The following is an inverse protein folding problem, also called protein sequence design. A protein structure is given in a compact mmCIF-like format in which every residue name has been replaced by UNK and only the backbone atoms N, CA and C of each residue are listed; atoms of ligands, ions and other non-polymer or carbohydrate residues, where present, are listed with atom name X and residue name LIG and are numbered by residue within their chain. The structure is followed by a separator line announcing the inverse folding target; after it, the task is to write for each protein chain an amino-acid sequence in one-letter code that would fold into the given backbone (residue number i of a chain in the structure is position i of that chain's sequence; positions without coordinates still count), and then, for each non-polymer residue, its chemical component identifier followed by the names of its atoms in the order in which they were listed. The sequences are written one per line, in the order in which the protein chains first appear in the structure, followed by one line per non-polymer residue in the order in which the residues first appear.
data_IF_150118835132
#
_entry.id   IF_150118835132
#
_cell.length_a   1.000
_cell.length_b   1.000
_cell.length_c   1.000
_cell.angle_alpha   90.00
_cell.angle_beta   90.00
_cell.angle_gamma   90.00
#
_symmetry.space_group_name_H-M   'P 1'
#
loop_
_entity.id
_entity.type
_entity.pdbx_description
1 polymer ?
#
# COMPACT_ATOMS: atom_id res chain seq x y z
N UNK A 1 9.55 40.45 68.17
CA UNK A 1 9.27 41.46 67.20
C UNK A 1 8.04 40.42 66.42
N UNK A 2 6.71 40.13 66.78
CA UNK A 2 6.26 41.28 66.68
C UNK A 2 5.16 41.34 65.17
N UNK A 3 3.75 40.32 65.19
CA UNK A 3 2.62 40.96 64.86
C UNK A 3 2.39 41.06 63.10
N UNK A 4 1.37 40.19 63.02
CA UNK A 4 -0.16 40.65 63.13
C UNK A 4 -0.91 39.07 62.97
N UNK A 5 -1.43 39.01 63.03
CA UNK A 5 -3.11 38.49 63.10
C UNK A 5 -4.37 39.35 62.87
N UNK A 6 -5.66 38.39 62.65
CA UNK A 6 -6.66 38.92 62.46
C UNK A 6 -7.54 40.02 61.12
N UNK A 7 -8.27 39.80 61.14
CA UNK A 7 -9.48 38.64 60.87
C UNK A 7 -10.67 39.17 59.89
N UNK A 8 -11.64 38.32 59.00
CA UNK A 8 -12.68 38.36 58.67
C UNK A 8 -13.19 36.99 58.53
N UNK A 9 -14.44 36.60 59.36
CA UNK A 9 -15.72 35.83 59.58
C UNK A 9 -16.60 36.37 58.49
N UNK A 10 -17.20 34.88 57.23
CA UNK A 10 -18.19 35.19 56.60
C UNK A 10 -18.38 33.97 56.43
N UNK A 11 -19.20 33.18 57.21
CA UNK A 11 -20.14 32.03 57.18
C UNK A 11 -21.48 32.32 56.09
N UNK A 12 -21.92 31.54 55.02
CA UNK A 12 -23.44 31.28 54.68
C UNK A 12 -23.55 30.18 53.83
N UNK A 13 -24.15 29.45 54.63
CA UNK A 13 -24.66 28.43 53.86
C UNK A 13 -25.86 28.54 53.07
N UNK A 14 -25.68 28.14 52.03
CA UNK A 14 -26.82 28.09 50.68
C UNK A 14 -26.76 27.06 49.84
N UNK A 15 -27.83 25.91 50.44
CA UNK A 15 -28.09 25.09 48.99
C UNK A 15 -28.92 25.21 48.06
N UNK A 16 -28.47 24.91 46.78
CA UNK A 16 -28.91 25.08 46.12
C UNK A 16 -29.05 23.54 45.06
N UNK A 17 -30.14 22.72 45.13
CA UNK A 17 -31.09 21.90 44.50
C UNK A 17 -31.02 22.71 43.16
N UNK A 18 -30.27 21.82 42.24
CA UNK A 18 -30.50 22.28 40.82
C UNK A 18 -30.95 20.87 40.33
N UNK A 19 -32.23 20.93 39.99
CA UNK A 19 -33.39 20.12 39.14
C UNK A 19 -32.25 19.43 37.81
N UNK A 20 -32.89 18.22 38.04
CA UNK A 20 -32.49 17.26 36.46
C UNK A 20 -33.30 17.44 35.57
N UNK A 21 -33.34 18.12 34.46
CA UNK A 21 -34.53 17.67 33.29
C UNK A 21 -34.32 16.67 33.55
N UNK A 22 -35.89 15.63 33.30
CA UNK A 22 -36.39 14.57 32.76
C UNK A 22 -36.35 14.85 31.65
N UNK A 23 -35.31 14.14 30.72
CA UNK A 23 -35.05 14.08 29.43
C UNK A 23 -36.29 12.87 29.13
N UNK A 24 -37.58 12.97 28.49
CA UNK A 24 -38.35 12.41 28.02
C UNK A 24 -37.56 11.41 26.59
N UNK A 25 -38.19 10.23 27.02
CA UNK A 25 -38.13 8.72 25.50
C UNK A 25 -37.95 9.82 24.34
N UNK A 26 -36.60 9.81 23.66
CA UNK A 26 -36.87 10.18 22.40
C UNK A 26 -36.45 8.57 21.64
N UNK A 27 -37.42 8.36 20.55
CA UNK A 27 -36.80 7.04 19.94
C UNK A 27 -35.94 7.54 19.12
N UNK A 28 -34.57 6.73 18.88
CA UNK A 28 -33.76 6.69 17.76
C UNK A 28 -34.26 6.82 16.70
N UNK A 29 -34.65 7.99 15.94
CA UNK A 29 -34.66 8.37 14.39
C UNK A 29 -33.24 8.79 13.76
N UNK A 30 -33.38 7.67 12.68
CA UNK A 30 -32.35 8.14 11.77
C UNK A 30 -31.08 8.54 11.52
N UNK A 31 -30.66 9.11 12.69
CA UNK A 31 -29.30 10.26 12.73
C UNK A 31 -28.15 9.39 12.42
N UNK A 32 -27.59 8.17 13.05
CA UNK A 32 -26.70 7.52 12.68
C UNK A 32 -25.80 7.28 11.54
N UNK A 33 -27.36 7.38 10.71
CA UNK A 33 -26.82 7.32 8.89
C UNK A 33 -26.07 8.18 8.05
N UNK A 34 -26.19 9.12 9.04
CA UNK A 34 -24.77 10.33 8.13
C UNK A 34 -23.41 10.87 8.87
N UNK A 35 -23.38 10.04 10.03
CA UNK A 35 -21.84 10.41 10.93
C UNK A 35 -20.59 9.54 10.12
N UNK A 36 -21.33 8.41 9.51
CA UNK A 36 -19.78 7.39 8.93
C UNK A 36 -19.58 7.51 7.64
N UNK A 37 -20.68 7.87 6.73
CA UNK A 37 -20.43 9.10 5.42
C UNK A 37 -19.50 9.92 5.94
N UNK A 38 -19.86 11.17 6.91
CA UNK A 38 -19.48 12.17 7.37
C UNK A 38 -17.88 11.56 7.71
N UNK A 39 -17.82 10.86 8.34
CA UNK A 39 -16.06 10.67 8.34
C UNK A 39 -15.30 10.00 7.57
N UNK A 40 -15.91 9.38 6.71
CA UNK A 40 -15.71 8.95 5.32
C UNK A 40 -14.98 9.84 4.18
N UNK A 41 -15.81 10.73 4.23
CA UNK A 41 -15.39 12.02 3.31
C UNK A 41 -14.44 13.05 4.33
N UNK A 42 -14.42 12.91 5.23
CA UNK A 42 -13.40 13.20 6.05
C UNK A 42 -11.94 12.95 6.29
N UNK A 43 -12.11 11.64 5.78
CA UNK A 43 -10.77 10.65 6.06
C UNK A 43 -10.82 10.58 4.24
N UNK A 44 -11.10 10.68 3.47
CA UNK A 44 -11.22 10.86 1.79
C UNK A 44 -10.00 12.57 1.73
N UNK A 45 -11.27 13.52 2.33
CA UNK A 45 -10.45 14.64 1.96
C UNK A 45 -9.09 15.16 2.62
N UNK A 46 -9.00 14.42 3.65
CA UNK A 46 -7.42 14.24 4.54
C UNK A 46 -6.56 13.52 3.32
N UNK A 47 -7.01 11.82 2.74
CA UNK A 47 -6.49 11.14 2.02
C UNK A 47 -6.50 12.22 0.46
N UNK A 48 -7.16 13.26 0.52
CA UNK A 48 -6.96 13.84 -0.86
C UNK A 48 -5.85 14.38 -1.10
N UNK A 49 -5.82 15.17 0.66
CA UNK A 49 -4.94 16.30 0.45
C UNK A 49 -3.68 15.29 0.64
N UNK A 50 -3.25 14.15 1.24
CA UNK A 50 -1.93 13.71 0.92
C UNK A 50 -2.05 12.90 -0.22
N UNK A 51 -2.99 12.59 -1.02
CA UNK A 51 -2.79 12.20 -2.31
C UNK A 51 -2.40 13.14 -3.14
N UNK A 52 -2.37 14.53 -2.64
CA UNK A 52 -2.03 15.84 -3.44
C UNK A 52 -0.54 16.34 -3.29
N UNK A 53 -0.25 15.80 -1.70
CA UNK A 53 1.13 16.33 -1.03
C UNK A 53 1.94 15.18 -1.53
N UNK A 54 1.74 13.90 -1.44
CA UNK A 54 2.61 12.31 -2.16
C UNK A 54 2.58 13.11 -4.18
N UNK A 55 1.68 13.65 -4.47
CA UNK A 55 1.82 14.16 -5.77
C UNK A 55 3.07 14.86 -6.26
N UNK A 56 3.45 16.00 -4.91
CA UNK A 56 4.73 16.64 -4.78
C UNK A 56 5.74 16.08 -4.91
N UNK A 57 6.27 14.68 -4.08
CA UNK A 57 7.03 13.85 -3.99
C UNK A 57 7.38 12.69 -4.68
N UNK A 58 6.12 12.38 -5.23
CA UNK A 58 6.74 11.35 -6.79
C UNK A 58 7.29 12.38 -8.06
N UNK A 59 8.04 13.17 -7.83
CA UNK A 59 8.41 13.77 -9.07
C UNK A 59 8.03 14.61 -10.09
N UNK A 60 8.74 15.29 -10.85
CA UNK A 60 8.30 15.73 -11.91
C UNK A 60 7.50 15.04 -12.77
N UNK A 61 7.20 13.92 -13.38
CA UNK A 61 6.90 13.16 -14.07
C UNK A 61 5.45 13.03 -13.72
N UNK A 62 4.73 13.44 -13.12
CA UNK A 62 3.18 13.36 -13.26
C UNK A 62 2.47 14.47 -13.17
N UNK A 63 3.18 15.92 -13.66
CA UNK A 63 3.16 17.34 -13.70
C UNK A 63 1.76 17.40 -15.06
N UNK A 64 2.13 16.56 -16.12
CA UNK A 64 1.30 16.61 -17.22
C UNK A 64 -0.22 15.31 -17.04
N UNK A 65 -0.26 14.65 -16.29
CA UNK A 65 -1.31 13.60 -16.07
C UNK A 65 -2.92 14.33 -15.69
N UNK A 66 -3.17 15.83 -15.98
CA UNK A 66 -4.30 16.59 -15.52
C UNK A 66 -5.57 16.05 -16.47
N UNK A 67 -5.09 15.67 -17.72
CA UNK A 67 -6.07 15.75 -18.99
C UNK A 67 -6.58 14.84 -19.56
N UNK A 68 -6.29 13.08 -19.30
CA UNK A 68 -6.60 12.31 -19.92
C UNK A 68 -7.35 11.17 -18.80
N UNK A 69 -8.59 11.49 -18.36
CA UNK A 69 -9.30 10.02 -17.70
C UNK A 69 -10.21 9.64 -18.66
N UNK A 70 -9.58 8.64 -19.53
CA UNK A 70 -10.48 8.24 -20.58
C UNK A 70 -10.28 6.73 -21.00
N UNK A 71 -11.66 5.85 -20.23
CA UNK A 71 -11.38 4.36 -20.48
C UNK A 71 -9.97 3.50 -20.99
N UNK A 72 -9.30 3.48 -19.69
CA UNK A 72 -8.88 1.29 -20.12
C UNK A 72 -8.63 0.55 -18.63
N UNK A 73 -9.57 -0.14 -18.28
CA UNK A 73 -9.19 -1.33 -17.32
C UNK A 73 -8.56 -2.25 -17.75
N UNK A 74 -7.51 -2.24 -17.79
CA UNK A 74 -7.04 -3.86 -17.20
C UNK A 74 -6.86 -4.33 -15.90
N UNK A 75 -7.85 -5.40 -16.05
CA UNK A 75 -8.54 -6.52 -15.13
C UNK A 75 -8.40 -5.70 -13.53
N UNK A 76 -9.22 -4.54 -13.50
CA UNK A 76 -9.01 -4.83 -11.97
C UNK A 76 -9.95 -5.68 -11.47
N UNK A 77 -10.68 -6.28 -11.92
CA UNK A 77 -11.69 -7.32 -11.37
C UNK A 77 -10.33 -8.19 -11.02
N UNK A 78 -9.26 -8.86 -11.63
CA UNK A 78 -8.79 -9.82 -11.16
C UNK A 78 -7.52 -9.09 -10.29
N UNK A 79 -7.35 -7.58 -10.00
CA UNK A 79 -6.28 -7.41 -9.16
C UNK A 79 -6.96 -7.50 -7.81
N UNK A 80 -8.45 -7.06 -7.98
CA UNK A 80 -9.60 -6.74 -6.66
C UNK A 80 -9.66 -8.56 -6.01
N UNK A 81 -9.85 -9.69 -6.93
CA UNK A 81 -10.10 -10.72 -7.15
C UNK A 81 -9.06 -11.16 -5.92
N UNK A 82 -7.81 -11.32 -6.49
CA UNK A 82 -6.43 -11.65 -6.14
C UNK A 82 -6.15 -10.89 -4.54
N UNK A 83 -6.06 -9.34 -4.74
CA UNK A 83 -5.94 -8.86 -3.21
C UNK A 83 -6.46 -9.55 -2.35
N UNK A 84 -8.07 -8.83 -2.35
CA UNK A 84 -8.58 -8.93 -1.25
C UNK A 84 -8.72 -10.23 -0.64
N UNK A 85 -7.94 -11.46 -0.46
CA UNK A 85 -8.11 -12.60 0.39
C UNK A 85 -6.83 -11.96 1.38
N UNK A 86 -6.47 -11.75 0.79
CA UNK A 86 -4.38 -11.13 1.44
C UNK A 86 -4.41 -10.00 2.18
N UNK A 87 -5.67 -9.17 1.71
CA UNK A 87 -6.10 -7.67 2.27
C UNK A 87 -6.56 -7.79 3.78
N UNK A 88 -7.84 -8.67 3.46
CA UNK A 88 -8.74 -9.50 4.55
C UNK A 88 -7.75 -10.30 5.60
N UNK A 89 -6.92 -11.03 5.23
CA UNK A 89 -5.75 -11.57 6.04
C UNK A 89 -5.45 -10.93 6.99
N UNK A 90 -4.69 -9.88 6.11
CA UNK A 90 -3.95 -9.20 7.18
C UNK A 90 -4.95 -8.14 8.05
N UNK A 91 -5.79 -7.74 7.82
CA UNK A 91 -6.50 -7.06 8.66
C UNK A 91 -6.69 -7.93 9.89
N UNK A 92 -7.52 -8.93 9.54
CA UNK A 92 -7.71 -9.85 11.01
C UNK A 92 -6.45 -10.27 11.80
N UNK A 93 -5.08 -10.35 11.30
CA UNK A 93 -3.96 -10.19 12.22
C UNK A 93 -4.04 -9.13 12.71
N UNK A 94 -3.65 -7.47 12.41
CA UNK A 94 -3.81 -6.51 13.11
C UNK A 94 -4.70 -6.19 13.71
N UNK A 95 -6.20 -7.02 13.84
CA UNK A 95 -6.98 -6.66 14.75
C UNK A 95 -7.06 -7.70 15.86
N UNK A 96 -5.88 -8.89 15.98
CA UNK A 96 -5.97 -9.45 16.97
C UNK A 96 -4.61 -8.55 17.75
N UNK A 97 -3.77 -7.90 16.99
CA UNK A 97 -2.07 -7.75 17.33
C UNK A 97 -2.16 -7.15 18.52
N UNK A 98 -3.12 -6.30 19.24
CA UNK A 98 -3.34 -5.73 20.53
C UNK A 98 -3.49 -6.57 21.52
N UNK A 99 -4.24 -7.81 21.14
CA UNK A 99 -4.53 -8.65 22.43
C UNK A 99 -3.84 -9.63 22.46
N UNK A 100 -2.91 -9.35 22.35
CA UNK A 100 -1.39 -10.54 22.03
C UNK A 100 -0.47 -10.39 22.95
N UNK A 101 -0.19 -10.33 23.89
CA UNK A 101 1.68 -10.47 24.66
C UNK A 101 2.37 -9.97 23.99
N UNK A 102 2.86 -8.78 24.53
CA UNK A 102 4.39 -8.26 23.58
C UNK A 102 5.50 -9.54 23.14
N UNK A 103 5.78 -10.58 24.64
CA UNK A 103 6.19 -12.06 24.14
C UNK A 103 5.90 -12.74 24.97
N UNK A 104 6.56 -14.11 24.08
CA UNK A 104 5.50 -15.53 24.87
C UNK A 104 6.74 -16.43 24.43
N UNK A 105 6.84 -17.53 25.80
CA UNK A 105 8.13 -18.38 25.64
C UNK A 105 7.42 -19.38 24.80
N UNK A 106 5.62 -19.66 24.80
CA UNK A 106 4.99 -20.73 24.02
C UNK A 106 3.87 -19.86 23.59
N UNK A 107 3.48 -20.06 22.05
CA UNK A 107 2.05 -19.43 21.68
C UNK A 107 2.28 -17.55 20.73
N UNK A 108 1.58 -17.15 20.28
CA UNK A 108 1.63 -16.09 19.42
C UNK A 108 1.75 -15.00 20.08
N UNK A 109 2.62 -14.19 20.09
CA UNK A 109 3.16 -13.41 20.38
C UNK A 109 3.19 -11.77 19.28
N UNK A 110 3.09 -10.73 19.54
CA UNK A 110 3.01 -9.51 18.86
C UNK A 110 4.30 -9.44 17.79
N UNK A 111 5.55 -10.17 18.29
CA UNK A 111 6.64 -10.18 17.28
C UNK A 111 6.52 -11.21 16.34
N UNK A 112 5.80 -12.22 16.55
CA UNK A 112 5.38 -13.32 15.68
C UNK A 112 4.22 -12.99 14.53
N UNK A 113 3.20 -12.48 15.32
CA UNK A 113 2.19 -11.79 14.68
C UNK A 113 2.61 -10.53 13.83
N UNK A 114 3.33 -9.80 13.83
CA UNK A 114 4.13 -8.67 12.94
C UNK A 114 4.68 -9.58 11.60
N UNK A 115 5.77 -10.38 12.23
CA UNK A 115 6.32 -11.38 10.49
C UNK A 115 5.00 -11.88 9.91
N UNK A 116 4.01 -12.61 10.26
CA UNK A 116 2.87 -12.95 9.85
C UNK A 116 2.01 -11.40 9.13
N UNK A 117 2.33 -10.34 9.62
CA UNK A 117 1.65 -9.34 8.49
C UNK A 117 2.44 -8.67 7.53
N UNK A 118 3.73 -8.69 8.17
CA UNK A 118 4.55 -8.10 6.72
C UNK A 118 4.92 -9.05 6.27
N UNK A 119 4.55 -10.53 6.11
CA UNK A 119 4.50 -11.57 5.36
C UNK A 119 3.28 -11.48 4.18
N UNK A 120 2.33 -10.84 4.50
CA UNK A 120 0.82 -10.47 4.03
C UNK A 120 0.87 -9.26 3.35
N UNK A 121 1.39 -8.51 3.56
CA UNK A 121 1.85 -7.10 3.53
C UNK A 121 2.77 -7.10 1.84
N UNK A 122 3.78 -8.15 2.32
CA UNK A 122 4.59 -8.19 0.74
C UNK A 122 3.99 -9.15 -0.63
N UNK A 123 3.14 -9.79 -0.25
CA UNK A 123 2.47 -10.87 -1.21
C UNK A 123 1.19 -9.84 -1.28
N UNK A 124 0.56 -8.52 -0.74
CA UNK A 124 0.13 -7.57 -0.77
C UNK A 124 0.85 -6.78 -1.85
N UNK A 125 1.76 -6.27 -1.64
CA UNK A 125 2.56 -5.60 -2.38
C UNK A 125 2.57 -6.48 -3.96
N UNK A 126 3.34 -7.89 -3.94
CA UNK A 126 3.39 -8.36 -5.06
C UNK A 126 2.00 -8.40 -6.03
N UNK A 127 1.08 -8.46 -5.39
CA UNK A 127 -0.37 -8.64 -6.27
C UNK A 127 -0.51 -7.35 -7.12
N UNK A 128 -0.67 -6.46 -6.32
CA UNK A 128 -0.57 -4.81 -6.57
C UNK A 128 0.01 -4.19 -7.07
N UNK A 129 1.63 -4.89 -7.44
CA UNK A 129 2.20 -3.75 -8.07
C UNK A 129 2.46 -5.12 -9.81
N UNK A 130 1.65 -5.61 -9.94
CA UNK A 130 1.57 -6.68 -11.26
C UNK A 130 1.57 -5.90 -12.13
N UNK A 131 2.35 -5.31 -13.32
CA UNK A 131 2.12 -4.67 -14.46
C UNK A 131 2.30 -5.46 -15.43
N UNK A 132 1.98 -5.17 -17.04
CA UNK A 132 2.48 -5.41 -17.68
C UNK A 132 3.93 -5.17 -18.70
N UNK A 133 4.11 -3.31 -17.64
CA UNK A 133 5.09 -3.23 -17.71
C UNK A 133 6.33 -3.95 -17.63
N UNK A 134 6.23 -4.63 -16.56
CA UNK A 134 7.39 -6.12 -16.52
C UNK A 134 7.95 -6.34 -17.65
N UNK A 135 6.27 -6.78 -18.11
CA UNK A 135 7.26 -7.86 -19.68
C UNK A 135 8.17 -7.01 -20.38
N UNK A 136 7.85 -5.99 -21.04
CA UNK A 136 9.06 -4.82 -21.78
C UNK A 136 10.14 -4.99 -21.38
N UNK A 137 10.70 -4.90 -20.13
CA UNK A 137 12.14 -5.08 -19.44
C UNK A 137 12.57 -6.37 -19.82
N UNK A 138 12.24 -7.39 -19.79
CA UNK A 138 12.33 -8.60 -19.60
C UNK A 138 12.63 -9.25 -21.14
N UNK A 139 11.99 -8.90 -22.01
CA UNK A 139 12.31 -8.37 -23.47
C UNK A 139 13.06 -7.81 -23.99
N UNK A 140 13.48 -6.17 -23.34
CA UNK A 140 14.59 -5.53 -23.76
C UNK A 140 15.62 -6.29 -23.32
N UNK A 141 15.74 -6.51 -21.94
CA UNK A 141 16.87 -7.32 -21.57
C UNK A 141 17.50 -8.63 -22.45
N UNK A 142 16.13 -9.58 -22.24
CA UNK A 142 16.70 -10.55 -23.38
C UNK A 142 17.28 -10.40 -24.79
N UNK A 143 16.67 -8.92 -25.40
CA UNK A 143 17.65 -8.51 -26.62
C UNK A 143 18.64 -8.13 -26.74
N UNK A 144 19.06 -7.50 -25.15
CA UNK A 144 20.18 -6.82 -24.76
C UNK A 144 20.93 -7.88 -25.01
N UNK A 145 21.00 -8.94 -24.00
CA UNK A 145 21.82 -10.02 -24.09
C UNK A 145 21.86 -10.72 -24.70
N UNK A 146 21.34 -10.57 -26.21
CA UNK A 146 21.62 -11.54 -27.58
C UNK A 146 22.31 -10.70 -27.98
N UNK A 147 22.19 -9.11 -28.40
CA UNK A 147 23.47 -8.08 -28.87
C UNK A 147 24.83 -8.40 -28.59
N UNK A 148 24.63 -8.28 -26.73
CA UNK A 148 26.15 -8.69 -26.11
C UNK A 148 26.72 -10.10 -27.01
N UNK A 149 25.78 -11.31 -26.92
CA UNK A 149 26.09 -12.54 -27.59
C UNK A 149 26.63 -12.43 -28.72
N UNK A 150 25.94 -11.86 -29.79
CA UNK A 150 26.07 -11.83 -31.05
C UNK A 150 27.26 -10.79 -31.69
N UNK A 151 27.51 -9.79 -30.72
CA UNK A 151 28.77 -9.04 -30.67
C UNK A 151 29.99 -10.20 -30.43
N UNK A 152 30.12 -10.66 -29.54
CA UNK A 152 31.28 -12.41 -29.47
C UNK A 152 31.21 -12.64 -30.19
N UNK A 153 30.47 -13.25 -30.89
CA UNK A 153 30.23 -13.88 -32.31
C UNK A 153 30.82 -13.09 -33.25
N UNK A 154 30.77 -12.05 -33.42
CA UNK A 154 31.35 -11.29 -34.54
C UNK A 154 33.20 -11.44 -34.22
N UNK A 155 33.33 -10.98 -32.99
CA UNK A 155 34.83 -10.95 -32.31
C UNK A 155 35.10 -12.19 -32.83
N UNK A 156 34.69 -13.38 -32.82
CA UNK A 156 35.29 -14.57 -33.03
C UNK A 156 35.17 -15.00 -34.63
N UNK A 157 34.33 -14.33 -35.09
CA UNK A 157 34.45 -15.01 -36.49
C UNK A 157 35.16 -13.62 -37.29
N UNK A 158 35.77 -12.52 -36.85
CA UNK A 158 36.85 -11.72 -37.24
C UNK A 158 38.04 -12.04 -37.11
N UNK A 159 38.00 -13.16 -35.89
CA UNK A 159 39.62 -13.81 -35.70
C UNK A 159 39.61 -14.77 -36.65
N UNK A 160 38.50 -15.98 -36.52
CA UNK A 160 38.70 -16.97 -37.69
C UNK A 160 39.40 -16.51 -39.20
N UNK A 161 38.24 -15.43 -39.04
CA UNK A 161 39.05 -14.67 -41.17
C UNK A 161 40.04 -14.38 -41.07
N UNK A 162 41.06 -14.01 -40.14
CA UNK A 162 42.74 -13.56 -40.43
C UNK A 162 43.06 -14.64 -41.31
N UNK A 163 42.79 -16.34 -40.65
CA UNK A 163 43.07 -17.23 -41.00
C UNK A 163 42.77 -18.51 -42.36
N UNK A 164 41.56 -17.85 -42.86
CA UNK A 164 40.87 -17.94 -43.75
C UNK A 164 41.01 -18.63 -44.80
N UNK A 165 41.14 -19.46 -45.89
CA UNK A 165 41.35 -19.12 -47.18
C UNK A 165 40.52 -18.40 -47.94
N UNK A 166 40.90 -18.25 -49.11
CA UNK A 166 40.00 -17.22 -50.06
C UNK A 166 39.46 -18.10 -50.70
N UNK A 167 39.73 -19.05 -51.23
CA UNK A 167 38.65 -20.20 -52.21
C UNK A 167 39.20 -21.89 -51.60
N UNK A 168 37.47 -22.52 -50.83
CA UNK A 168 37.78 -23.55 -50.23
C UNK A 168 36.28 -24.42 -50.59
N UNK A 169 36.43 -25.64 -50.71
CA UNK A 169 34.98 -26.18 -50.46
C UNK A 169 34.96 -26.99 -49.65
N UNK A 170 35.29 -27.54 -48.36
CA UNK A 170 35.57 -27.92 -47.02
C UNK A 170 35.78 -27.40 -46.11
N UNK A 171 36.50 -25.73 -46.31
CA UNK A 171 36.44 -25.30 -45.03
C UNK A 171 35.76 -23.65 -45.31
N UNK A 172 34.67 -22.90 -44.40
CA UNK A 172 34.97 -21.88 -44.75
C UNK A 172 35.40 -20.56 -45.08
N UNK A 173 35.38 -19.92 -45.97
CA UNK A 173 36.08 -19.34 -46.79
C UNK A 173 36.15 -17.55 -46.00
N UNK A 174 37.18 -16.49 -46.44
CA UNK A 174 37.28 -15.33 -45.85
C UNK A 174 35.57 -14.59 -46.52
N UNK A 175 35.17 -14.93 -47.60
CA UNK A 175 33.43 -15.08 -47.79
C UNK A 175 32.53 -14.98 -47.11
N UNK A 176 32.55 -16.27 -46.65
CA UNK A 176 31.49 -16.98 -45.71
C UNK A 176 31.60 -16.57 -44.48
N UNK A 177 32.94 -15.67 -43.65
CA UNK A 177 32.94 -15.19 -42.63
C UNK A 177 32.57 -13.89 -42.65
N UNK A 178 32.59 -13.61 -43.76
CA UNK A 178 32.37 -11.93 -44.26
C UNK A 178 30.66 -11.77 -44.02
N UNK A 179 30.15 -13.12 -44.62
CA UNK A 179 28.91 -12.96 -44.87
C UNK A 179 27.94 -13.46 -43.21
N UNK A 180 28.85 -13.99 -42.72
CA UNK A 180 28.59 -14.56 -41.18
C UNK A 180 28.57 -12.94 -39.90
N UNK A 181 29.44 -12.28 -40.20
CA UNK A 181 29.47 -10.93 -39.87
C UNK A 181 28.82 -10.08 -40.09
N UNK A 182 28.50 -9.87 -41.30
CA UNK A 182 27.12 -9.22 -41.84
C UNK A 182 25.95 -9.54 -41.67
N UNK A 183 25.48 -10.44 -41.40
CA UNK A 183 24.21 -11.46 -41.05
C UNK A 183 24.80 -11.10 -39.26
N UNK A 184 25.02 -10.84 -38.73
CA UNK A 184 25.33 -10.77 -37.27
C UNK A 184 24.76 -9.83 -37.09
N UNK A 185 25.58 -8.55 -37.82
CA UNK A 185 25.97 -7.07 -37.70
C UNK A 185 24.19 -6.43 -38.04
N UNK A 186 23.42 -7.63 -39.00
CA UNK A 186 21.71 -7.22 -39.05
C UNK A 186 20.79 -7.38 -38.02
N UNK A 187 21.02 -8.48 -37.37
CA UNK A 187 20.61 -9.17 -36.33
C UNK A 187 20.88 -8.16 -35.12
N UNK A 188 21.58 -7.86 -34.82
CA UNK A 188 22.02 -6.33 -33.73
C UNK A 188 21.02 -5.76 -34.25
N UNK A 189 21.15 -4.82 -35.82
CA UNK A 189 20.57 -3.92 -36.15
C UNK A 189 19.25 -3.94 -35.86
N UNK A 190 18.28 -5.41 -36.08
CA UNK A 190 17.10 -5.76 -36.06
C UNK A 190 16.59 -5.35 -34.36
N UNK A 191 17.59 -6.26 -33.15
CA UNK A 191 17.10 -6.22 -32.12
C UNK A 191 17.30 -4.76 -31.53
N UNK A 192 18.53 -3.90 -31.79
CA UNK A 192 18.57 -2.21 -31.68
C UNK A 192 16.83 -2.08 -31.55
N UNK A 193 16.33 -2.28 -32.87
CA UNK A 193 15.00 -1.42 -33.37
C UNK A 193 14.01 -1.84 -32.89
N UNK A 194 14.00 -2.95 -32.29
CA UNK A 194 12.74 -3.86 -31.32
C UNK A 194 12.93 -3.27 -30.28
N UNK A 195 14.28 -3.22 -29.44
CA UNK A 195 14.64 -2.20 -28.54
C UNK A 195 14.05 -1.15 -28.17
N UNK A 196 14.13 0.29 -29.57
CA UNK A 196 13.47 1.20 -29.41
C UNK A 196 12.41 1.05 -29.11
N UNK A 197 11.68 0.11 -30.35
CA UNK A 197 9.94 -0.01 -30.31
C UNK A 197 9.15 -0.48 -28.68
N UNK A 198 10.00 -1.23 -28.42
CA UNK A 198 9.89 -1.62 -26.35
C UNK A 198 10.02 -0.83 -25.53
N UNK A 199 11.10 0.76 -26.03
CA UNK A 199 10.90 1.55 -24.90
C UNK A 199 9.70 2.65 -25.25
N UNK A 200 9.41 2.53 -26.45
CA UNK A 200 8.36 3.33 -26.77
C UNK A 200 6.94 2.88 -26.04
N UNK A 201 6.87 1.57 -26.64
CA UNK A 201 5.26 0.90 -26.07
C UNK A 201 5.22 0.52 -24.80
N UNK A 202 6.51 0.88 -24.18
CA UNK A 202 6.19 0.77 -22.49
C UNK A 202 6.81 2.15 -21.99
N UNK A 203 7.13 3.09 -22.67
CA UNK A 203 6.44 4.60 -22.19
C UNK A 203 5.05 5.20 -22.18
N UNK A 204 4.66 4.54 -23.40
CA UNK A 204 3.11 4.45 -23.89
C UNK A 204 1.95 4.16 -22.34
N UNK A 205 2.84 2.57 -22.06
CA UNK A 205 1.69 1.82 -21.28
C UNK A 205 2.10 2.41 -20.00
N UNK A 206 3.22 3.49 -19.43
CA UNK A 206 3.35 4.30 -18.35
C UNK A 206 2.39 5.30 -18.39
N UNK A 207 2.46 6.15 -19.68
CA UNK A 207 1.45 6.82 -19.76
C UNK A 207 0.01 6.98 -19.70
N UNK A 208 -0.33 5.55 -20.15
CA UNK A 208 -1.88 5.17 -20.17
C UNK A 208 -2.19 5.54 -18.44
N UNK A 209 -1.35 4.34 -17.52
CA UNK A 209 -1.64 4.61 -16.07
C UNK A 209 -1.20 6.21 -15.48
N UNK A 210 -1.11 7.16 -15.81
CA UNK A 210 -1.00 8.67 -15.56
C UNK A 210 0.91 8.94 -15.37
N UNK A 211 2.07 8.29 -15.98
CA UNK A 211 3.37 8.15 -15.81
C UNK A 211 3.81 8.95 -16.70
N UNK A 212 4.13 9.98 -16.84
CA UNK A 212 4.97 10.82 -17.96
C UNK A 212 6.70 10.70 -17.73
N UNK A 213 7.26 10.16 -18.56
CA UNK A 213 8.39 10.30 -18.27
C UNK A 213 9.35 10.63 -19.20
N UNK A 214 10.13 11.91 -19.24
CA UNK A 214 10.91 12.37 -20.71
C UNK A 214 11.85 10.46 -20.78
N UNK A 215 12.51 10.91 -22.12
CA UNK A 215 13.38 9.81 -22.44
C UNK A 215 14.77 9.54 -21.99
N UNK A 216 15.26 10.79 -21.46
CA UNK A 216 16.48 9.84 -19.98
C UNK A 216 15.93 9.76 -19.58
N UNK A 217 14.71 10.20 -18.89
CA UNK A 217 14.10 9.10 -17.48
C UNK A 217 13.70 7.84 -17.88
N UNK A 218 12.92 7.83 -19.00
CA UNK A 218 12.60 6.27 -19.24
C UNK A 218 13.81 5.30 -19.69
N UNK A 219 15.35 6.06 -19.93
CA UNK A 219 16.40 5.19 -20.15
C UNK A 219 17.48 4.93 -18.86
N UNK A 220 16.77 5.86 -17.83
CA UNK A 220 17.33 5.61 -16.68
C UNK A 220 16.96 4.68 -15.99
N UNK A 221 15.58 4.47 -16.01
CA UNK A 221 14.55 3.37 -15.35
C UNK A 221 14.57 2.02 -15.63
N UNK A 222 14.78 2.00 -17.43
CA UNK A 222 15.15 0.97 -18.28
C UNK A 222 16.16 0.18 -17.94
N UNK A 223 17.32 1.18 -17.56
CA UNK A 223 19.17 0.65 -17.40
C UNK A 223 19.20 0.56 -16.12
N UNK A 224 18.14 0.78 -14.96
CA UNK A 224 18.93 0.38 -14.09
C UNK A 224 17.66 -0.66 -12.99
N UNK A 225 18.48 -1.61 -12.23
CA UNK A 225 17.67 -2.55 -11.01
C UNK A 225 17.25 -1.46 -10.05
N UNK A 226 17.03 -0.13 -9.78
CA UNK A 226 16.35 0.68 -8.77
C UNK A 226 14.82 0.98 -9.81
N UNK A 227 15.22 0.92 -11.18
CA UNK A 227 14.02 1.26 -11.82
C UNK A 227 12.66 0.32 -11.95
N UNK A 228 13.05 -0.73 -11.31
CA UNK A 228 12.18 -1.54 -10.74
C UNK A 228 10.57 -1.63 -9.89
N UNK A 229 11.72 -1.16 -8.66
CA UNK A 229 11.21 -0.91 -7.59
C UNK A 229 9.74 0.59 -7.28
N UNK A 230 10.46 1.57 -8.25
CA UNK A 230 9.97 3.02 -8.82
C UNK A 230 8.94 2.86 -9.25
N UNK A 231 8.86 1.84 -10.43
CA UNK A 231 7.59 1.31 -11.40
C UNK A 231 6.77 0.79 -10.54
N UNK A 232 7.26 -0.22 -9.98
CA UNK A 232 6.36 -1.10 -8.93
C UNK A 232 5.54 -0.07 -8.27
N UNK A 233 6.49 0.90 -7.20
CA UNK A 233 5.32 2.20 -6.17
C UNK A 233 4.66 2.43 -7.02
N UNK A 234 4.75 2.89 -8.58
CA UNK A 234 3.77 4.61 -9.13
C UNK A 234 2.42 3.15 -9.53
N UNK A 235 2.57 1.88 -10.18
CA UNK A 235 1.21 1.00 -9.95
C UNK A 235 0.94 0.68 -8.71
N UNK A 236 1.43 0.12 -7.76
CA UNK A 236 1.48 -0.25 -6.70
C UNK A 236 -0.38 0.87 -6.26
N UNK A 237 0.29 2.16 -6.45
CA UNK A 237 -0.47 3.40 -5.90
C UNK A 237 -1.47 3.73 -6.41
N UNK A 238 -1.71 3.43 -7.69
CA UNK A 238 -2.61 3.55 -8.68
C UNK A 238 -3.82 2.36 -8.39
N UNK A 239 -3.14 1.20 -8.30
CA UNK A 239 -4.05 0.26 -7.54
C UNK A 239 -4.80 0.38 -6.19
N UNK A 240 -3.67 0.59 -5.27
CA UNK A 240 -4.66 1.19 -3.61
C UNK A 240 -5.89 2.27 -3.90
N UNK A 241 -5.40 3.57 -4.99
CA UNK A 241 -6.49 4.46 -5.66
C UNK A 241 -7.43 3.92 -6.01
N UNK A 242 -7.22 2.97 -7.14
CA UNK A 242 -8.37 2.68 -7.47
C UNK A 242 -9.10 1.57 -6.45
N UNK A 243 -8.95 0.67 -5.30
CA UNK A 243 -9.10 -0.02 -4.68
C UNK A 243 -10.23 0.35 -3.50
N UNK A 244 -9.57 1.67 -3.11
CA UNK A 244 -10.05 2.99 -1.99
C UNK A 244 -11.09 3.13 -2.47
N UNK A 245 -11.85 3.92 -4.01
CA UNK A 245 -12.40 4.55 -4.54
C UNK A 245 -14.20 3.40 -4.80
N UNK A 246 -13.65 1.71 -4.84
CA UNK A 246 -14.23 0.80 -5.27
C UNK A 246 -14.70 0.83 -3.75
N UNK A 247 -14.03 0.39 -2.32
CA UNK A 247 -14.65 0.51 -1.00
C UNK A 247 -14.99 1.89 -0.71
N UNK A 248 -14.97 3.20 -0.99
CA UNK A 248 -15.84 4.27 -0.94
C UNK A 248 -17.41 3.80 -1.40
N UNK A 249 -17.55 3.43 -2.64
CA UNK A 249 -18.61 3.14 -3.48
C UNK A 249 -19.39 1.75 -2.38
N UNK A 250 -18.76 0.62 -1.65
CA UNK A 250 -19.38 0.07 -1.28
C UNK A 250 -19.70 -0.03 -0.32
N UNK A 251 -19.29 1.31 0.83
CA UNK A 251 -19.80 1.98 1.80
C UNK A 251 -21.26 2.76 1.99
N UNK A 252 -20.94 3.37 0.50
CA UNK A 252 -22.46 4.29 0.16
C UNK A 252 -23.30 3.48 0.14
N UNK A 253 -23.02 1.89 -0.76
CA UNK A 253 -24.07 1.73 -0.97
C UNK A 253 -24.47 0.55 0.09
N UNK A 254 -23.63 0.16 1.04
CA UNK A 254 -24.08 -0.62 2.12
C UNK A 254 -25.16 -0.07 2.90
N UNK A 255 -25.71 1.02 2.93
CA UNK A 255 -26.67 2.25 3.61
C UNK A 255 -25.93 2.29 5.28
N UNK A 256 -24.82 2.01 5.48
CA UNK A 256 -23.72 2.36 7.04
C UNK A 256 -24.17 1.55 7.88
N UNK A 257 -24.29 -0.55 7.23
CA UNK A 257 -24.05 -1.14 7.64
C UNK A 257 -22.67 -1.13 8.63
N UNK A 258 -22.47 -0.45 10.00
CA UNK A 258 -21.57 -0.73 11.05
C UNK A 258 -20.35 -2.24 10.69
N UNK A 259 -20.79 -3.23 10.37
CA UNK A 259 -19.78 -4.26 10.09
C UNK A 259 -19.26 -4.28 9.34
N UNK A 260 -19.79 -3.71 8.00
CA UNK A 260 -19.69 -3.13 6.45
C UNK A 260 -18.51 -2.13 6.32
N UNK A 261 -18.90 -1.06 7.31
CA UNK A 261 -18.17 -0.10 7.58
C UNK A 261 -16.90 -0.30 8.22
N UNK A 262 -16.82 -0.69 9.63
CA UNK A 262 -15.85 -1.47 10.53
C UNK A 262 -14.98 -2.23 9.07
N UNK A 263 -15.35 -2.96 8.11
CA UNK A 263 -14.39 -3.90 7.41
C UNK A 263 -13.27 -2.96 6.32
N UNK A 264 -14.23 -1.81 5.52
CA UNK A 264 -14.35 -1.02 5.04
C UNK A 264 -12.76 0.00 4.84
N UNK A 265 -12.93 0.69 6.11
CA UNK A 265 -11.91 1.29 7.14
C UNK A 265 -10.92 0.42 7.13
N UNK A 266 -10.75 -1.13 7.78
CA UNK A 266 -9.69 -1.88 8.14
C UNK A 266 -8.72 -2.23 7.02
N UNK A 267 -9.80 -2.50 5.72
CA UNK A 267 -8.93 -3.08 4.61
C UNK A 267 -8.14 -1.35 4.05
N UNK A 268 -8.99 -0.55 3.94
CA UNK A 268 -8.42 0.70 3.68
C UNK A 268 -6.59 1.53 4.58
N UNK A 269 -6.64 1.11 5.72
CA UNK A 269 -5.36 1.10 6.48
C UNK A 269 -4.56 -0.26 5.98
N UNK A 270 -4.84 -1.26 5.57
CA UNK A 270 -3.98 -2.39 5.60
C UNK A 270 -3.80 -2.32 4.01
N UNK A 271 -4.35 -1.88 2.61
CA UNK A 271 -4.03 -0.50 1.87
C UNK A 271 -2.64 0.20 2.12
N UNK A 272 -2.55 0.99 3.08
CA UNK A 272 -2.04 2.27 3.47
C UNK A 272 -0.57 1.47 3.52
N UNK A 273 -0.37 0.58 4.45
CA UNK A 273 0.12 -0.28 5.11
C UNK A 273 1.24 -1.31 4.19
N UNK A 274 0.27 -1.40 3.01
CA UNK A 274 1.11 -2.45 2.10
C UNK A 274 1.78 -1.21 1.24
N UNK A 275 1.47 -0.01 0.87
CA UNK A 275 2.21 0.90 0.25
C UNK A 275 3.49 1.25 1.26
N UNK A 276 3.67 1.61 2.58
CA UNK A 276 4.31 1.64 3.12
C UNK A 276 5.50 0.52 3.30
N UNK A 277 5.13 -0.64 3.33
CA UNK A 277 5.73 -1.92 2.90
C UNK A 277 6.46 -1.51 1.69
N UNK A 278 5.99 -1.07 0.73
CA UNK A 278 7.04 -1.14 -0.39
C UNK A 278 7.92 0.15 -0.62
N UNK A 279 8.17 1.26 0.31
CA UNK A 279 8.53 2.02 0.77
C UNK A 279 9.66 1.48 1.15
N UNK A 280 9.36 0.64 2.15
CA UNK A 280 10.96 0.22 2.97
C UNK A 280 11.52 -1.04 2.31
N UNK A 281 10.93 -1.31 1.47
CA UNK A 281 11.66 -2.51 0.32
C UNK A 281 12.61 -1.42 -0.86
N UNK A 282 12.19 -0.75 -0.99
CA UNK A 282 12.93 0.15 -2.17
C UNK A 282 14.13 0.99 -1.30
N UNK A 283 14.20 1.36 0.09
CA UNK A 283 14.86 2.00 0.82
C UNK A 283 16.13 0.82 1.05
N UNK A 284 15.43 -0.76 1.45
CA UNK A 284 16.55 -1.59 1.65
C UNK A 284 16.91 -1.77 0.51
N UNK A 285 16.40 -2.17 -0.66
CA UNK A 285 17.18 -2.33 -1.98
C UNK A 285 18.30 -1.23 -2.47
N UNK A 286 17.94 -0.15 -2.09
CA UNK A 286 18.98 1.35 -2.29
C UNK A 286 20.39 1.16 -1.25
N UNK A 287 19.60 0.85 0.04
CA UNK A 287 20.82 0.98 0.88
C UNK A 287 21.74 -0.24 1.41
N UNK A 288 21.27 -1.35 1.07
CA UNK A 288 21.40 -2.78 1.30
C UNK A 288 22.60 -3.63 -0.30
N UNK A 289 21.75 -3.40 -1.32
CA UNK A 289 21.94 -3.72 -2.77
C UNK A 289 23.33 -2.99 -3.64
N UNK A 290 22.73 -1.75 -4.38
CA UNK A 290 23.05 -0.83 -4.82
C UNK A 290 24.32 0.11 -4.60
N UNK A 291 23.65 0.59 -3.46
CA UNK A 291 25.45 1.91 -3.14
C UNK A 291 25.96 0.39 -2.43
N UNK A 292 26.04 -0.99 -1.77
CA UNK A 292 27.84 -1.44 -1.80
C UNK A 292 28.40 -1.86 -3.30
N UNK A 293 27.01 -2.25 -3.99
CA UNK A 293 27.43 -2.33 -5.16
C UNK A 293 28.45 -1.51 -6.00
N UNK A 294 28.20 -0.02 -6.17
CA UNK A 294 28.90 1.16 -6.45
C UNK A 294 29.77 1.11 -5.84
N UNK A 295 30.14 1.44 -4.55
CA UNK A 295 30.82 1.34 -3.72
C UNK A 295 32.52 0.40 -3.94
N UNK A 296 31.78 -0.83 -4.21
CA UNK A 296 32.72 -1.68 -4.89
C UNK A 296 33.86 -1.70 -6.03
N UNK A 297 33.11 -0.81 -6.95
CA UNK A 297 32.82 -0.66 -8.46
C UNK A 297 34.11 0.61 -8.03
N UNK A 298 33.63 1.92 -7.16
CA UNK A 298 34.59 2.72 -6.77
C UNK A 298 35.81 1.98 -6.14
N UNK A 299 35.97 1.87 -5.70
CA UNK A 299 36.81 1.12 -4.69
C UNK A 299 37.93 0.37 -5.82
N UNK A 300 37.24 -0.76 -6.57
CA UNK A 300 38.00 -1.41 -7.37
C UNK A 300 38.66 -0.41 -8.67
N UNK A 301 38.18 0.26 -8.98
CA UNK A 301 38.77 1.68 -9.99
C UNK A 301 39.34 2.59 -9.59
N UNK A 302 39.39 2.87 -8.46
CA UNK A 302 40.46 3.52 -7.73
C UNK A 302 42.00 2.74 -7.61
N UNK A 303 41.71 1.39 -6.83
CA UNK A 303 43.03 0.99 -6.67
C UNK A 303 43.61 0.48 -8.24
N UNK A 304 42.85 0.47 -9.22
CA UNK A 304 43.06 0.36 -11.11
C UNK A 304 43.37 1.46 -11.49
N UNK A 305 43.01 2.52 -11.11
CA UNK A 305 43.40 4.15 -11.77
C UNK A 305 45.56 4.13 -10.89
N UNK A 306 45.51 4.09 -9.32
CA UNK A 306 46.39 4.38 -8.67
C UNK A 306 47.84 3.30 -9.39
N UNK A 307 47.32 2.03 -9.73
CA UNK A 307 47.95 1.21 -10.38
C UNK A 307 48.70 1.70 -11.66
N UNK A 308 47.42 2.16 -12.66
CA UNK A 308 48.09 2.91 -13.82
C UNK A 308 48.71 4.37 -14.15
N UNK A 309 48.82 5.15 -12.76
CA UNK A 309 49.61 6.04 -12.64
C UNK A 309 50.77 5.56 -12.48
N UNK A 310 50.97 4.25 -11.28
CA UNK A 310 52.57 3.78 -11.39
C UNK A 310 53.13 3.15 -12.42
N UNK A 311 52.22 2.53 -13.65
CA UNK A 311 52.92 1.96 -14.83
C UNK A 311 53.32 2.78 -15.68
N UNK A 312 52.48 4.32 -15.47
CA UNK A 312 52.98 5.48 -16.58
C UNK A 312 54.29 5.98 -16.42
N UNK A 313 54.27 6.18 -14.74
CA UNK A 313 55.71 6.44 -14.35
C UNK A 313 57.29 5.29 -14.89
N UNK A 314 56.82 3.95 -14.93
CA UNK A 314 57.55 2.78 -15.08
C UNK A 314 58.10 2.87 -16.49
N UNK A 315 56.93 2.97 -17.41
CA UNK A 315 56.94 2.36 -18.60
C UNK A 315 56.25 3.47 -19.73
N UNK A 316 57.23 4.61 -20.43
CA UNK A 316 57.51 5.36 -20.95
C UNK A 316 56.95 5.23 -22.34
N UNK A 317 57.52 3.73 -22.87
CA UNK A 317 56.58 3.25 -23.93
C UNK A 317 55.19 3.14 -24.49
N UNK A 318 54.62 2.97 -23.55
CA UNK A 318 52.78 2.53 -23.41
C UNK A 318 51.96 3.89 -23.19
N UNK A 319 52.57 4.97 -22.85
CA UNK A 319 52.18 6.09 -22.00
C UNK A 319 50.64 6.25 -22.51
N UNK A 320 50.69 6.50 -24.01
CA UNK A 320 48.96 6.63 -24.80
C UNK A 320 48.29 5.60 -24.28
N UNK A 321 48.72 4.74 -24.18
CA UNK A 321 47.95 3.28 -23.86
C UNK A 321 47.34 3.50 -22.17
N UNK A 322 48.58 3.91 -21.45
CA UNK A 322 48.57 3.88 -20.37
C UNK A 322 47.10 5.12 -20.12
N UNK A 323 47.20 6.41 -20.16
CA UNK A 323 46.72 7.58 -20.32
C UNK A 323 45.31 7.89 -20.94
N UNK A 324 45.31 6.35 -22.30
CA UNK A 324 43.78 6.41 -21.96
C UNK A 324 42.71 5.58 -21.38
N UNK A 325 43.86 4.57 -20.89
CA UNK A 325 43.05 3.61 -19.53
C UNK A 325 42.72 4.14 -18.32
N UNK A 326 43.61 5.43 -18.01
CA UNK A 326 43.65 6.41 -16.95
C UNK A 326 42.27 7.07 -17.02
N UNK A 327 42.19 7.93 -18.66
CA UNK A 327 40.85 8.99 -18.77
C UNK A 327 39.56 7.80 -18.71
N UNK A 328 39.71 6.69 -19.06
CA UNK A 328 38.48 5.75 -18.94
C UNK A 328 37.91 5.53 -17.62
N UNK A 329 39.32 4.91 -16.67
CA UNK A 329 38.81 4.64 -15.07
C UNK A 329 38.08 6.23 -14.11
N UNK A 330 38.88 7.27 -14.81
CA UNK A 330 38.35 8.27 -14.28
C UNK A 330 37.24 8.76 -14.54
N UNK A 331 36.38 9.07 -16.25
CA UNK A 331 35.53 8.52 -16.13
C UNK A 331 34.37 7.95 -15.24
N UNK A 332 34.57 6.59 -15.10
CA UNK A 332 33.97 5.04 -14.40
C UNK A 332 33.83 5.78 -12.96
N UNK A 333 35.07 6.33 -12.67
CA UNK A 333 34.84 7.27 -11.08
C UNK A 333 33.72 8.19 -10.93
N UNK A 334 33.52 9.36 -11.93
CA UNK A 334 32.79 10.42 -12.27
C UNK A 334 31.96 9.67 -12.61
N UNK A 335 30.81 8.75 -13.00
CA UNK A 335 30.02 8.08 -13.62
C UNK A 335 29.42 7.58 -12.10
N UNK A 336 29.71 6.62 -11.55
CA UNK A 336 29.70 6.02 -10.21
C UNK A 336 29.33 7.02 -9.01
N UNK A 337 30.08 7.95 -9.41
CA UNK A 337 29.80 9.15 -7.99
C UNK A 337 28.80 9.86 -8.32
N UNK A 338 28.02 10.01 -9.45
CA UNK A 338 26.80 10.50 -9.90
C UNK A 338 25.48 9.71 -8.86
N UNK A 339 25.96 8.14 -9.73
CA UNK A 339 24.89 7.19 -9.49
C UNK A 339 24.55 7.15 -8.45
N UNK A 340 25.90 7.19 -7.23
CA UNK A 340 25.58 6.96 -5.87
C UNK A 340 24.35 8.01 -5.70
N UNK A 341 25.27 9.47 -5.45
CA UNK A 341 24.64 10.36 -5.38
C UNK A 341 23.14 10.61 -5.57
N UNK A 342 22.53 10.38 -6.94
CA UNK A 342 21.65 10.11 -7.10
C UNK A 342 20.61 9.13 -6.45
N UNK A 343 21.13 7.66 -5.80
CA UNK A 343 20.37 6.64 -5.36
C UNK A 343 20.14 7.27 -3.67
N UNK A 344 21.19 8.08 -3.40
CA UNK A 344 21.16 8.95 -1.57
C UNK A 344 20.04 9.91 -1.95
N UNK A 345 20.11 10.68 -2.76
CA UNK A 345 19.02 11.70 -3.11
C UNK A 345 17.54 11.21 -3.28
N UNK A 346 17.53 9.86 -3.92
CA UNK A 346 16.14 9.28 -4.01
C UNK A 346 15.79 8.50 -2.82
N UNK A 347 16.79 7.47 -2.19
CA UNK A 347 16.38 7.15 -0.74
C UNK A 347 16.13 7.95 0.66
N UNK A 348 16.59 9.17 0.72
CA UNK A 348 16.19 10.43 1.24
C UNK A 348 14.85 11.00 0.82
N UNK A 349 14.25 11.12 -0.33
CA UNK A 349 12.81 10.86 -0.90
C UNK A 349 12.38 9.74 -0.72
N UNK A 350 12.27 8.87 -0.68
CA UNK A 350 11.15 7.38 -0.20
C UNK A 350 11.05 7.83 1.81
N UNK A 351 11.81 8.34 1.97
CA UNK A 351 12.04 7.96 3.55
C UNK A 351 10.80 8.97 4.11
N UNK A 352 10.85 10.33 3.03
CA UNK A 352 10.45 11.46 3.99
C UNK A 352 8.89 11.54 3.33
N UNK A 353 8.54 10.61 2.23
CA UNK A 353 7.12 10.44 1.79
C UNK A 353 6.66 9.03 2.70
N UNK A 354 7.59 7.77 3.07
CA UNK A 354 7.22 7.18 3.99
C UNK A 354 7.21 7.81 5.13
N UNK A 355 7.73 8.56 5.58
CA UNK A 355 7.17 9.07 7.01
C UNK A 355 5.67 10.68 7.33
N UNK A 356 5.44 10.87 6.11
CA UNK A 356 4.36 11.51 6.00
C UNK A 356 3.10 10.09 5.70
N UNK A 357 3.22 9.17 4.85
CA UNK A 357 2.43 8.29 4.95
C UNK A 357 2.13 7.35 6.52
N UNK A 358 3.17 7.36 7.40
CA UNK A 358 2.89 6.58 8.73
C UNK A 358 2.07 7.32 9.13
N UNK A 359 1.85 8.56 9.18
CA UNK A 359 1.06 9.91 9.71
C UNK A 359 -0.65 10.03 9.30
N UNK A 360 -1.07 9.43 7.78
CA UNK A 360 -1.95 9.08 7.32
C UNK A 360 -2.38 7.49 7.41
N UNK A 361 -1.59 6.64 8.03
CA UNK A 361 -1.45 5.10 8.24
C UNK A 361 -2.38 5.13 9.71
N UNK A 362 -1.51 6.24 10.98
CA UNK A 362 -2.54 6.98 12.03
C UNK A 362 -3.75 7.11 12.32
N UNK A 363 -3.56 8.14 11.07
CA UNK A 363 -5.13 8.70 11.06
C UNK A 363 -6.29 7.81 10.46
N UNK A 364 -6.06 7.14 9.13
CA UNK A 364 -6.95 5.75 9.17
C UNK A 364 -7.04 4.83 10.28
N UNK A 365 -6.12 3.97 11.26
CA UNK A 365 -6.05 3.42 12.03
C UNK A 365 -7.09 4.22 12.99
N UNK A 366 -6.87 5.36 13.07
CA UNK A 366 -7.83 5.91 14.50
C UNK A 366 -9.41 6.01 14.08
N UNK A 367 -9.30 6.67 12.61
CA UNK A 367 -11.05 6.41 12.50
C UNK A 367 -11.90 4.78 12.33
N UNK A 368 -10.65 3.95 11.72
CA UNK A 368 -11.29 2.53 11.70
C UNK A 368 -11.33 1.84 13.43
N UNK A 369 -10.66 2.64 14.23
CA UNK A 369 -10.80 2.27 16.10
C UNK A 369 -12.56 2.85 16.31
N UNK A 370 -12.36 4.41 15.94
CA UNK A 370 -13.79 4.86 16.38
C UNK A 370 -15.14 4.37 15.79
N UNK A 371 -14.95 3.88 14.30
CA UNK A 371 -16.08 3.00 13.85
C UNK A 371 -16.17 2.31 14.63
N UNK A 372 -15.10 1.08 14.89
CA UNK A 372 -15.24 -0.15 15.88
C UNK A 372 -15.40 0.26 17.24
N UNK A 373 -15.10 0.70 17.75
CA UNK A 373 -15.66 1.30 19.19
C UNK A 373 -17.22 2.01 19.17
N UNK A 374 -17.39 2.32 18.36
CA UNK A 374 -18.73 3.05 18.48
C UNK A 374 -19.65 1.27 17.82
N UNK A 375 -19.47 1.41 16.54
CA UNK A 375 -19.73 -0.14 16.28
C UNK A 375 -20.42 -1.39 17.63
N UNK A 376 -19.40 -1.64 18.57
CA UNK A 376 -19.57 -2.07 19.42
C UNK A 376 -20.62 -1.86 20.63
N UNK A 377 -20.67 -0.29 20.70
CA UNK A 377 -21.72 0.23 21.64
C UNK A 377 -22.89 0.22 21.37
N UNK A 378 -23.08 0.25 19.47
CA UNK A 378 -24.41 0.09 19.19
C UNK A 378 -24.75 -1.75 19.61
N UNK A 379 -23.89 -2.60 19.54
CA UNK A 379 -24.00 -3.42 19.31
C UNK A 379 -24.89 -4.15 20.53
N UNK A 380 -24.04 -3.76 21.60
CA UNK A 380 -24.15 -3.59 22.95
C UNK A 380 -25.96 -3.38 23.10
N UNK A 381 -26.16 -2.27 23.03
CA UNK A 381 -27.76 -1.27 23.18
C UNK A 381 -28.45 -2.03 22.49
N UNK A 382 -28.49 -2.62 21.20
CA UNK A 382 -29.28 -3.58 20.37
C UNK A 382 -29.55 -4.93 21.41
N UNK A 383 -28.54 -5.64 21.94
CA UNK A 383 -28.37 -6.77 22.68
C UNK A 383 -28.77 -6.53 23.73
N UNK A 384 -29.01 -5.28 24.42
CA UNK A 384 -29.94 -5.00 26.00
C UNK A 384 -31.28 -4.83 25.84
N UNK A 385 -31.43 -4.50 24.82
CA UNK A 385 -32.84 -3.99 24.03
C UNK A 385 -33.96 -5.28 23.90
N UNK A 386 -33.16 -6.07 23.01
CA UNK A 386 -33.86 -7.38 22.80
C UNK A 386 -33.95 -8.20 23.80
N UNK A 387 -32.84 -8.39 24.80
CA UNK A 387 -32.80 -9.16 26.04
C UNK A 387 -34.39 -8.82 27.00
N UNK A 388 -33.99 -7.28 26.95
CA UNK A 388 -35.36 -6.66 28.01
C UNK A 388 -37.01 -6.97 27.34
N UNK A 389 -36.98 -6.84 26.12
CA UNK A 389 -38.02 -6.84 25.06
C UNK A 389 -38.53 -8.43 25.62
N UNK A 390 -37.42 -9.41 25.38
CA UNK A 390 -37.66 -10.82 25.86
C UNK A 390 -38.13 -11.07 26.95
N UNK A 391 -37.67 -10.45 28.12
CA UNK A 391 -37.69 -10.32 29.71
C UNK A 391 -39.49 -10.08 29.44
N UNK A 392 -39.64 -8.64 29.10
CA UNK A 392 -40.99 -7.96 28.83
C UNK A 392 -41.97 -8.92 28.84
N UNK A 393 -41.76 -9.33 27.47
CA UNK A 393 -42.65 -10.27 26.59
C UNK A 393 -42.73 -12.10 27.68
N UNK A 394 -42.19 -12.26 28.83
CA UNK A 394 -42.60 -13.49 29.65
C UNK A 394 -42.92 -12.69 30.59
N UNK A 395 -43.51 -11.88 31.25
CA UNK A 395 -44.22 -10.94 32.35
C UNK A 395 -45.79 -11.78 31.97
N UNK A 396 -46.39 -12.72 33.41
CA UNK A 396 -47.14 -13.36 32.89
C UNK A 396 -48.41 -12.10 32.74
N UNK A 397 -49.61 -12.61 32.93
CA UNK A 397 -50.93 -12.24 32.07
C UNK A 397 -50.93 -11.76 33.33
N UNK A 398 -51.56 -9.94 33.35
CA UNK A 398 -52.14 -9.56 34.25
C UNK A 398 -53.58 -9.93 34.76
N UNK A 399 -53.84 -10.96 36.62
CA UNK A 399 -55.47 -11.46 36.90
C UNK A 399 -56.23 -10.57 36.08
N UNK A 400 -57.06 -10.90 35.26
CA UNK A 400 -58.67 -10.42 35.40
C UNK A 400 -59.15 -10.04 36.82
N UNK A 401 -59.63 -8.81 36.77
CA UNK A 401 -60.72 -8.75 38.39
C UNK A 401 -61.30 -10.06 38.11
N UNK A 402 -61.39 -10.40 38.78
CA UNK A 402 -62.89 -11.75 39.29
C UNK A 402 -63.86 -11.00 39.12
N UNK A 403 -65.02 -10.78 37.77
CA UNK A 403 -66.04 -9.87 38.18
C UNK A 403 -66.77 -10.74 37.92
N UNK A 404 -67.38 -11.26 39.51
CA UNK A 404 -68.39 -12.75 39.36
C UNK A 404 -70.13 -12.22 39.15
N UNK A 405 -70.05 -11.72 38.41
CA UNK A 405 -71.79 -11.82 37.93
C UNK A 405 -72.58 -13.04 37.96
N UNK A 406 -71.88 -14.08 37.88
CA UNK A 406 -72.35 -15.15 38.08
C UNK A 406 -72.60 -15.62 39.19
N UNK A 407 -71.13 -15.66 40.23
CA UNK A 407 -71.81 -15.81 41.69
C UNK A 407 -72.53 -15.16 42.48
N UNK A 408 -72.86 -13.73 41.81
CA UNK A 408 -74.04 -13.14 42.41
C UNK A 408 -75.59 -13.61 42.01
N UNK A 409 -75.09 -13.73 41.07
CA UNK A 409 -76.62 -14.55 40.42
C UNK A 409 -77.10 -15.54 41.16
N UNK A 410 -76.04 -16.66 41.64
CA UNK A 410 -76.03 -18.01 42.23
C UNK A 410 -76.62 -17.53 43.97
N UNK A 411 -76.20 -16.39 44.49
CA UNK A 411 -76.21 -16.14 45.77
C UNK A 411 -78.17 -15.67 45.58
N UNK A 412 -78.49 -14.83 44.57
CA UNK A 412 -79.91 -14.29 44.48
C UNK A 412 -80.76 -15.62 44.47
N UNK A 413 -80.34 -16.76 43.72
CA UNK A 413 -80.84 -17.89 43.69
C UNK A 413 -80.69 -18.69 45.05
N UNK A 414 -80.31 -18.56 45.67
CA UNK A 414 -80.16 -19.12 47.22
C UNK A 414 -81.06 -18.39 47.91
N UNK A 415 -80.79 -16.92 47.64
CA UNK A 415 -81.72 -15.83 48.88
C UNK A 415 -83.17 -16.15 48.12
N UNK A 416 -83.22 -16.39 47.11
CA UNK A 416 -85.21 -16.48 46.58
C UNK A 416 -85.54 -18.01 47.36
N UNK A 417 -84.57 -18.83 47.08
CA UNK A 417 -85.14 -20.32 47.54
C UNK A 417 -85.25 -20.16 49.01
N UNK A 418 -84.50 -19.42 49.95
CA UNK A 418 -84.31 -19.56 51.68
C UNK A 418 -85.53 -18.08 51.88
N UNK A 419 -85.79 -17.25 51.30
CA UNK A 419 -87.19 -16.32 51.36
C UNK A 419 -88.71 -17.34 50.91
N UNK A 420 -88.39 -18.07 49.87
CA UNK A 420 -89.69 -18.26 49.91
C UNK A 420 -89.77 -19.94 49.99
N UNK A 421 -89.32 -20.41 51.28
CA UNK A 421 -89.33 -21.85 52.44
C UNK A 421 -90.08 -20.97 54.01
N UNK A 422 -90.62 -19.91 53.69
CA UNK A 422 -91.04 -19.49 55.08
C UNK A 422 -92.30 -18.76 54.64
N UNK A 423 -93.07 -19.85 54.04
CA UNK A 423 -94.59 -19.44 54.32
C UNK A 423 -95.32 -21.18 54.19
N UNK A 424 -95.42 -21.68 55.36
CA UNK A 424 -95.95 -23.00 55.69
C UNK A 424 -95.83 -23.05 57.54
#
# INVERSE_FOLDING_TARGET
MSHDSTRLLGALALGLLISIPAAGAQTPDSTDTGASADLWSQTRERAAGWWEQSRDLAGQAMRDARGLIEDQEPDFNRIWQQAMPTLDQALLLEQRHQTLPESAWFGLDQKANRVEIDALLDEAVAILSVSPALQYRDRIQTQQEQIVRWRAEIADHRQKRVTAPTESTFKKTVADYDALITARESDIRRATQEIDALKREFAQSLRAIGLKLEDEQLDLLLSTVVGDNLVDLGILFDNVKAITLQLEQLLEQSGEDLQSARRYYGLYVVLLKSLDRMHVQIEEAIDERYLPQIDDIVGQTQTLAADTERLLRESPDRRALLEGNLQAQQLTLQAAGFYRQYLVDQAAQVRQARAELEQDIAAAWNTYETVRVSGELVGLVRSSQLLLEGLMNRQAPALRPFESLEMQREIQKLTQQLRGGVSG
#
